data_IF_806868187541
#
_entry.id   IF_806868187541
#
_cell.length_a   1.000
_cell.length_b   1.000
_cell.length_c   1.000
_cell.angle_alpha   90.00
_cell.angle_beta   90.00
_cell.angle_gamma   90.00
#
_symmetry.space_group_name_H-M   'P 1'
#
loop_
_entity.id
_entity.type
_entity.pdbx_description
1 polymer ?
#
# COMPACT_ATOMS: atom_id res chain seq x y z
N UNK A 1 -13.84 11.69 21.83
CA UNK A 1 -13.75 12.20 20.50
C UNK A 1 -14.91 12.14 19.63
N UNK A 2 -15.71 13.85 18.93
CA UNK A 2 -17.20 13.98 18.51
C UNK A 2 -17.15 13.29 16.92
N UNK A 3 -15.47 13.14 16.68
CA UNK A 3 -15.50 12.75 15.10
C UNK A 3 -14.37 11.74 15.09
N UNK A 4 -14.53 10.90 14.10
CA UNK A 4 -13.57 9.85 13.53
C UNK A 4 -12.71 10.71 12.48
N UNK A 5 -11.36 10.34 12.64
CA UNK A 5 -10.63 10.71 11.47
C UNK A 5 -9.51 9.76 11.04
N UNK A 6 -9.59 9.68 9.63
CA UNK A 6 -9.38 8.55 8.99
C UNK A 6 -8.10 9.12 8.13
N UNK A 7 -6.52 8.42 8.31
CA UNK A 7 -5.36 8.64 7.51
C UNK A 7 -5.72 8.03 5.91
N UNK A 8 -5.52 8.70 4.92
CA UNK A 8 -5.67 8.61 3.20
C UNK A 8 -4.40 8.45 2.45
N UNK A 9 -2.84 8.73 3.47
CA UNK A 9 -1.75 8.01 2.60
C UNK A 9 -0.91 7.35 3.14
N UNK A 10 -1.00 6.26 2.52
CA UNK A 10 -1.13 4.93 2.62
C UNK A 10 0.85 5.09 3.13
N UNK A 11 1.36 5.91 2.18
CA UNK A 11 3.14 5.74 2.22
C UNK A 11 3.32 6.86 3.21
N UNK A 12 2.43 7.04 4.15
CA UNK A 12 2.32 8.11 5.75
C UNK A 12 2.15 7.89 6.48
N UNK A 13 1.30 6.25 6.93
CA UNK A 13 0.09 5.81 7.63
C UNK A 13 1.36 6.02 9.02
N UNK A 14 2.84 5.93 9.29
CA UNK A 14 3.00 6.13 10.67
C UNK A 14 2.95 7.36 10.99
N UNK A 15 3.24 8.66 10.02
CA UNK A 15 3.10 9.96 10.64
C UNK A 15 1.84 10.40 10.82
N UNK A 16 0.58 9.66 10.07
CA UNK A 16 -0.57 9.33 10.46
C UNK A 16 -0.91 9.28 12.04
N UNK A 17 -0.13 7.61 12.32
CA UNK A 17 -1.02 7.44 13.54
C UNK A 17 0.07 8.96 14.85
N UNK A 18 1.12 8.88 14.31
CA UNK A 18 1.71 9.87 15.42
C UNK A 18 0.74 11.71 15.58
N UNK A 19 -0.10 11.62 14.94
CA UNK A 19 -0.79 12.97 14.54
C UNK A 19 -2.40 12.36 15.62
N UNK A 20 -2.47 11.11 16.01
CA UNK A 20 -3.66 10.77 16.88
C UNK A 20 -4.71 10.49 15.70
N UNK A 21 -4.91 10.33 14.67
CA UNK A 21 -5.74 9.47 14.21
C UNK A 21 -6.70 8.40 14.31
N UNK A 22 -7.59 8.04 14.47
CA UNK A 22 -8.36 6.78 14.64
C UNK A 22 -8.01 5.50 13.53
N UNK A 23 -7.70 5.75 12.44
CA UNK A 23 -7.94 4.83 11.45
C UNK A 23 -6.99 5.07 9.69
N UNK A 24 -7.07 4.30 8.95
CA UNK A 24 -6.74 4.52 7.89
C UNK A 24 -7.50 4.32 6.63
N UNK A 25 -7.78 4.48 5.66
CA UNK A 25 -8.07 4.00 4.54
C UNK A 25 -7.56 4.68 3.17
N UNK A 26 -7.26 3.39 2.67
CA UNK A 26 -6.42 3.68 1.10
C UNK A 26 -6.45 2.07 0.26
N UNK A 27 -5.99 2.16 -0.38
CA UNK A 27 -5.52 1.47 -1.80
C UNK A 27 -4.81 0.46 -1.89
N UNK A 28 -3.56 -0.03 -1.19
CA UNK A 28 -2.22 -0.71 -1.18
C UNK A 28 -2.78 -1.83 0.06
N UNK A 29 -3.65 -1.23 1.10
CA UNK A 29 -4.22 -2.03 2.05
C UNK A 29 -5.18 -3.47 1.34
N UNK A 30 -5.60 -3.53 0.02
CA UNK A 30 -6.60 -4.67 -0.34
C UNK A 30 -5.23 -5.81 -0.69
N UNK A 31 -3.76 -5.24 -0.80
CA UNK A 31 -2.69 -6.53 -0.75
C UNK A 31 -1.78 -6.18 -0.61
N UNK A 32 -1.52 -5.40 1.07
CA UNK A 32 -0.59 -5.49 2.28
C UNK A 32 -0.84 -5.07 3.34
N UNK A 33 -2.30 -5.22 3.71
CA UNK A 33 -3.00 -5.12 5.10
C UNK A 33 -2.10 -5.78 5.67
N UNK A 34 -1.33 -6.89 5.92
CA UNK A 34 -0.78 -7.92 7.25
C UNK A 34 0.42 -6.82 7.40
N UNK A 35 1.32 -6.20 6.08
CA UNK A 35 2.50 -5.13 6.47
C UNK A 35 1.83 -4.44 7.14
N UNK A 36 1.18 -3.58 6.92
CA UNK A 36 0.25 -2.10 7.11
C UNK A 36 0.22 -2.54 9.26
N UNK A 37 -0.32 -4.05 9.13
CA UNK A 37 -0.48 -3.96 10.65
C UNK A 37 1.00 -3.74 11.66
N UNK A 38 1.75 -4.53 10.76
CA UNK A 38 3.03 -4.64 11.66
C UNK A 38 3.72 -3.27 11.85
N UNK A 39 3.34 -2.45 11.17
CA UNK A 39 3.60 -0.45 10.96
C UNK A 39 2.67 -0.07 12.61
N UNK A 40 1.02 -0.33 12.61
CA UNK A 40 0.71 0.10 13.04
C UNK A 40 0.94 -0.97 14.82
N UNK A 41 1.09 -2.33 14.48
CA UNK A 41 1.29 -2.93 16.14
C UNK A 41 2.68 -2.64 16.88
N UNK A 42 4.05 -2.39 16.26
CA UNK A 42 5.31 -1.72 16.50
C UNK A 42 5.10 -0.53 16.67
N UNK A 43 4.30 0.40 16.21
CA UNK A 43 3.87 1.66 16.98
C UNK A 43 3.41 2.06 18.52
N UNK A 44 1.99 1.01 18.50
CA UNK A 44 1.59 0.59 19.31
C UNK A 44 2.55 -0.15 20.59
N UNK A 45 3.50 -0.63 20.46
CA UNK A 45 4.17 -0.65 21.13
C UNK A 45 4.94 -0.45 21.80
N UNK A 46 5.14 0.79 21.35
CA UNK A 46 6.57 2.09 21.37
C UNK A 46 7.62 1.83 20.46
N UNK A 47 7.34 0.48 20.10
CA UNK A 47 8.98 1.08 18.92
C UNK A 47 9.38 1.10 17.83
N UNK A 48 9.02 2.57 17.85
CA UNK A 48 9.62 3.33 16.66
C UNK A 48 10.45 3.01 15.60
N UNK A 49 11.59 2.17 16.14
CA UNK A 49 12.41 2.09 14.79
C UNK A 49 11.87 0.76 13.64
N UNK A 50 11.44 -0.05 14.88
CA UNK A 50 10.33 -1.56 14.38
C UNK A 50 9.45 -1.02 13.26
N UNK A 51 8.74 0.25 13.65
CA UNK A 51 7.49 1.18 13.13
C UNK A 51 7.84 2.04 12.04
N UNK A 52 9.33 2.49 11.91
CA UNK A 52 9.59 3.03 10.54
C UNK A 52 10.31 1.93 9.74
N UNK A 53 10.97 0.98 9.96
CA UNK A 53 11.37 -0.02 9.29
C UNK A 53 10.24 -0.43 8.58
N UNK A 54 8.81 -1.11 8.95
CA UNK A 54 8.04 -1.30 8.49
C UNK A 54 7.14 -0.73 7.36
N UNK A 55 6.84 0.66 7.82
CA UNK A 55 6.53 2.08 7.30
C UNK A 55 7.94 2.46 5.70
N UNK A 56 9.33 2.26 6.00
CA UNK A 56 9.88 2.17 4.75
C UNK A 56 9.41 1.19 3.95
N UNK A 57 9.19 0.26 3.71
CA UNK A 57 9.04 -0.86 3.08
C UNK A 57 7.65 -0.44 2.48
N UNK A 58 6.60 -0.33 3.34
CA UNK A 58 5.53 0.22 2.75
C UNK A 58 5.33 1.10 1.75
N UNK A 59 6.17 2.68 2.12
CA UNK A 59 6.38 3.72 1.18
C UNK A 59 7.08 3.02 -0.10
N UNK A 60 7.90 2.23 0.04
CA UNK A 60 8.77 1.75 -0.93
C UNK A 60 7.88 0.91 -2.26
N UNK A 61 6.75 -0.04 -1.61
CA UNK A 61 5.61 -0.19 -2.44
C UNK A 61 4.96 0.09 -3.19
N UNK A 62 4.46 1.05 -2.37
CA UNK A 62 3.36 2.54 -2.91
C UNK A 62 4.28 3.24 -4.03
N UNK A 63 5.56 3.63 -4.01
CA UNK A 63 6.27 4.35 -5.18
C UNK A 63 6.52 3.56 -6.58
N UNK A 64 6.59 2.52 -5.80
CA UNK A 64 6.64 1.30 -7.25
C UNK A 64 5.02 1.50 -7.95
N UNK A 65 4.13 1.08 -6.86
CA UNK A 65 2.98 0.94 -7.91
C UNK A 65 2.04 2.25 -8.51
N UNK A 66 2.99 3.13 -7.88
CA UNK A 66 2.82 5.03 -8.10
C UNK A 66 3.94 4.61 -9.93
N UNK A 67 5.00 4.59 -10.07
CA UNK A 67 5.17 4.89 -11.22
C UNK A 67 5.34 3.51 -12.15
N UNK A 68 4.58 2.53 -12.44
CA UNK A 68 3.93 1.49 -13.01
C UNK A 68 2.45 1.79 -13.62
N UNK A 69 1.58 3.23 -12.91
CA UNK A 69 0.53 3.47 -13.15
C UNK A 69 -0.62 3.39 -11.92
N UNK A 70 -0.14 3.76 -11.22
CA UNK A 70 -0.86 4.52 -10.00
C UNK A 70 -2.11 3.44 -9.76
N UNK A 71 -3.18 3.88 -9.98
CA UNK A 71 -4.68 3.56 -9.42
C UNK A 71 -4.91 1.90 -10.57
N UNK A 72 -3.99 2.43 -11.60
CA UNK A 72 -4.29 1.07 -12.79
C UNK A 72 -3.36 -0.10 -12.60
N UNK A 73 -2.27 0.26 -11.82
CA UNK A 73 -1.31 -0.92 -10.96
C UNK A 73 -2.21 -1.39 -9.62
N UNK A 74 -2.68 -1.29 -9.05
CA UNK A 74 -3.64 -1.68 -8.13
C UNK A 74 -4.37 -3.08 -8.47
N UNK A 75 -4.99 -3.15 -9.58
CA UNK A 75 -5.93 -3.87 -10.05
C UNK A 75 -5.27 -5.18 -10.32
N UNK A 76 -3.84 -4.69 -11.63
CA UNK A 76 -2.80 -5.45 -11.83
C UNK A 76 -1.83 -6.50 -10.49
N UNK A 77 -1.12 -5.48 -9.70
CA UNK A 77 -1.23 -6.27 -8.39
C UNK A 77 -1.94 -7.02 -7.92
N UNK A 78 -3.39 -7.08 -7.56
CA UNK A 78 -4.37 -8.12 -7.18
C UNK A 78 -4.14 -9.19 -7.72
N UNK A 79 -4.88 -9.12 -9.18
CA UNK A 79 -4.55 -10.52 -10.32
C UNK A 79 -2.88 -10.95 -10.09
N UNK A 80 -2.01 -10.39 -9.89
CA UNK A 80 -0.62 -11.01 -9.59
C UNK A 80 -0.84 -11.84 -8.47
N UNK A 81 -1.21 -11.65 -7.36
CA UNK A 81 -1.25 -12.01 -6.21
C UNK A 81 -2.68 -13.04 -6.38
N UNK A 82 -3.09 -13.37 -7.17
CA UNK A 82 -3.97 -14.82 -7.67
C UNK A 82 -5.13 -14.25 -7.82
N UNK A 83 -6.15 -12.82 -7.08
CA UNK A 83 -7.69 -12.59 -7.48
C UNK A 83 -7.65 -11.51 -8.69
N UNK A 84 -8.04 -11.97 -9.65
CA UNK A 84 -8.16 -11.09 -10.94
C UNK A 84 -9.61 -10.22 -10.31
N UNK A 85 -9.07 -9.02 -10.49
CA UNK A 85 -10.34 -7.98 -10.54
C UNK A 85 -10.88 -6.92 -11.83
N UNK A 86 -9.92 -7.72 -12.84
CA UNK A 86 -10.28 -7.51 -14.21
C UNK A 86 -9.65 -5.68 -14.68
N UNK A 87 -9.69 -6.02 -15.52
CA UNK A 87 -8.89 -4.67 -16.19
C UNK A 87 -9.67 -3.13 -15.52
N UNK A 88 -8.98 -2.17 -15.92
CA UNK A 88 -9.54 -0.72 -15.25
C UNK A 88 -10.90 -0.53 -16.44
N UNK A 89 -11.60 0.57 -15.86
CA UNK A 89 -12.63 0.82 -17.33
C UNK A 89 -12.18 1.69 -17.96
N UNK A 90 -11.95 2.23 -19.22
CA UNK A 90 -11.81 3.63 -20.01
C UNK A 90 -12.49 4.77 -19.06
N UNK A 91 -11.60 6.06 -19.07
CA UNK A 91 -10.48 5.93 -19.93
C UNK A 91 -9.43 6.01 -19.43
N UNK A 92 -9.26 5.28 -18.27
CA UNK A 92 -8.05 4.54 -18.00
C UNK A 92 -7.56 3.08 -18.63
N UNK A 93 -6.47 2.71 -18.43
CA UNK A 93 -5.33 1.70 -19.13
C UNK A 93 -4.94 0.71 -18.62
N UNK A 94 -5.33 -0.48 -19.18
CA UNK A 94 -4.32 -1.39 -18.84
C UNK A 94 -2.98 -1.31 -18.26
N UNK A 95 -1.92 -2.01 -17.66
CA UNK A 95 -0.57 -2.23 -17.58
C UNK A 95 0.14 -2.04 -18.75
N UNK A 96 1.37 -2.16 -19.15
CA UNK A 96 1.47 -2.97 -20.43
C UNK A 96 2.30 -4.37 -19.87
N UNK A 97 2.53 -5.16 -20.75
CA UNK A 97 3.27 -6.28 -19.99
C UNK A 97 4.30 -5.95 -19.71
N UNK A 98 5.49 -5.31 -20.07
CA UNK A 98 6.47 -4.86 -19.22
C UNK A 98 6.51 -4.07 -17.89
N UNK A 99 5.05 -3.44 -17.68
CA UNK A 99 5.49 -2.49 -16.13
C UNK A 99 4.77 -3.44 -15.06
N UNK A 100 3.69 -4.30 -16.23
CA UNK A 100 3.17 -5.62 -15.45
C UNK A 100 4.62 -6.21 -14.85
N UNK A 101 5.44 -7.45 -16.02
CA UNK A 101 6.14 -7.93 -15.37
C UNK A 101 7.19 -7.40 -14.40
N UNK A 102 7.79 -5.88 -14.09
CA UNK A 102 8.27 -5.09 -13.27
C UNK A 102 7.54 -5.36 -12.12
N UNK A 103 6.03 -4.79 -12.08
CA UNK A 103 5.15 -5.37 -10.76
C UNK A 103 5.38 -6.76 -10.09
N UNK A 104 5.66 -7.69 -10.84
CA UNK A 104 5.10 -9.13 -10.57
C UNK A 104 6.57 -9.42 -9.75
N UNK A 105 7.67 -8.90 -10.41
CA UNK A 105 9.06 -9.61 -10.11
C UNK A 105 9.14 -8.26 -8.11
N UNK A 106 8.93 -7.50 -8.11
CA UNK A 106 8.89 -6.53 -7.30
C UNK A 106 8.28 -6.72 -5.94
N UNK A 107 6.92 -7.36 -6.52
CA UNK A 107 6.43 -7.95 -5.51
C UNK A 107 6.35 -9.31 -4.96
N UNK A 108 6.78 -9.98 -5.86
CA UNK A 108 7.29 -11.12 -5.61
C UNK A 108 8.78 -11.41 -5.02
N UNK A 109 9.58 -10.08 -5.03
CA UNK A 109 11.32 -10.24 -4.58
C UNK A 109 11.39 -9.31 -3.35
N UNK A 110 10.42 -8.47 -3.08
CA UNK A 110 10.25 -7.47 -1.51
C UNK A 110 10.29 -8.26 -0.45
N UNK A 111 9.44 -9.46 -0.31
CA UNK A 111 8.98 -9.56 0.86
C UNK A 111 9.50 -11.51 1.61
#
# INVERSE_FOLDING_TARGET
RRYNILFGCDELLLSGLMTGVDGAVGSTYNFMAPHYRRVIDAFQAEKMDEAKQHQQVATSMVEEILRHGGHNAIKAAMGILGLDCGPPRLPWKSLSDEARTTLEQELTDGH
#
